data_IF_254544348142
#
_entry.id   IF_254544348142
#
_cell.length_a   1.000
_cell.length_b   1.000
_cell.length_c   1.000
_cell.angle_alpha   90.00
_cell.angle_beta   90.00
_cell.angle_gamma   90.00
#
_symmetry.space_group_name_H-M   'P 1'
#
loop_
_entity.id
_entity.type
_entity.pdbx_description
1 polymer ?
#
# COMPACT_ATOMS: atom_id res chain seq x y z
N UNK A 1 13.73 -9.11 16.06
CA UNK A 1 13.60 -8.31 15.15
C UNK A 1 12.61 -9.21 14.51
N UNK A 2 11.60 -8.09 14.36
CA UNK A 2 10.13 -8.43 13.35
C UNK A 2 10.74 -8.55 11.85
N UNK A 3 9.81 -9.67 11.26
CA UNK A 3 10.59 -10.16 9.64
C UNK A 3 9.48 -9.49 8.45
N UNK A 4 10.18 -9.11 7.85
CA UNK A 4 9.05 -8.00 6.76
C UNK A 4 7.80 -8.73 6.45
N UNK A 5 7.66 -10.04 6.09
CA UNK A 5 6.25 -10.90 5.87
C UNK A 5 5.25 -10.60 7.35
N UNK A 6 6.12 -10.40 8.56
CA UNK A 6 5.59 -10.16 9.29
C UNK A 6 4.58 -8.91 9.62
N UNK A 7 5.41 -7.92 8.89
CA UNK A 7 4.70 -6.76 8.69
C UNK A 7 3.72 -6.45 7.85
N UNK A 8 3.81 -7.27 6.99
CA UNK A 8 3.00 -7.59 5.80
C UNK A 8 1.46 -8.09 6.10
N UNK A 9 1.71 -9.28 6.57
CA UNK A 9 0.50 -9.96 7.60
C UNK A 9 -0.40 -9.28 8.31
N UNK A 10 0.70 -8.17 9.32
CA UNK A 10 -0.85 -7.17 10.19
C UNK A 10 -1.15 -6.54 9.48
N UNK A 11 -0.72 -5.17 8.40
CA UNK A 11 -1.31 -4.90 7.28
C UNK A 11 -2.93 -5.20 6.84
N UNK A 12 -2.57 -6.78 6.51
CA UNK A 12 -3.27 -7.64 6.07
C UNK A 12 -4.48 -7.56 6.80
N UNK A 13 -3.92 -8.07 8.10
CA UNK A 13 -5.12 -8.12 9.40
C UNK A 13 -6.31 -6.59 9.53
N UNK A 14 -5.38 -5.72 9.40
CA UNK A 14 -6.00 -3.79 9.58
C UNK A 14 -6.80 -4.44 8.74
N UNK A 15 -6.41 -4.17 7.24
CA UNK A 15 -7.67 -3.86 6.48
C UNK A 15 -8.47 -4.71 6.29
N UNK A 16 -8.21 -5.98 6.44
CA UNK A 16 -9.81 -7.16 6.84
C UNK A 16 -10.35 -6.75 8.15
N UNK A 17 -10.06 -6.09 8.98
CA UNK A 17 -10.81 -5.61 10.41
C UNK A 17 -11.77 -4.35 10.03
N UNK A 18 -10.99 -3.65 9.30
CA UNK A 18 -11.57 -1.90 8.93
C UNK A 18 -13.03 -2.40 7.94
N UNK A 19 -12.97 -3.64 6.78
CA UNK A 19 -13.71 -3.88 6.08
C UNK A 19 -14.71 -4.67 6.89
N UNK A 20 -14.83 -5.43 7.84
CA UNK A 20 -15.50 -5.94 8.42
C UNK A 20 -16.12 -5.40 9.72
N UNK A 21 -15.69 -4.72 10.05
CA UNK A 21 -16.51 -3.09 10.66
C UNK A 21 -16.72 -2.44 10.23
N UNK A 22 -17.08 -2.24 8.58
CA UNK A 22 -17.45 -1.06 7.73
C UNK A 22 -17.07 0.54 8.34
N UNK A 23 -15.81 0.75 8.70
CA UNK A 23 -15.13 1.55 8.95
C UNK A 23 -15.06 2.52 7.88
N UNK A 24 -15.65 3.67 7.34
CA UNK A 24 -15.58 4.33 6.98
C UNK A 24 -14.10 5.09 6.74
N UNK A 25 -13.85 5.44 5.27
CA UNK A 25 -12.72 5.60 4.76
C UNK A 25 -12.17 6.81 5.16
N UNK A 26 -12.56 7.79 5.81
CA UNK A 26 -12.64 8.37 7.11
C UNK A 26 -11.77 8.97 8.41
N UNK A 27 -12.05 7.33 8.49
CA UNK A 27 -11.93 6.85 10.15
C UNK A 27 -10.71 5.50 10.12
N UNK A 28 -10.55 5.37 8.58
CA UNK A 28 -9.19 4.23 8.35
C UNK A 28 -7.96 4.64 8.53
N UNK A 29 -6.98 3.92 8.61
CA UNK A 29 -5.67 4.21 8.89
C UNK A 29 -4.79 4.74 8.00
N UNK A 30 -5.83 4.81 6.87
CA UNK A 30 -5.30 5.59 5.62
C UNK A 30 -5.31 6.92 5.60
N UNK A 31 -6.68 7.75 6.62
CA UNK A 31 -6.26 9.24 7.01
C UNK A 31 -5.38 9.68 7.72
N UNK A 32 -4.88 8.82 8.47
CA UNK A 32 -2.66 9.00 9.08
C UNK A 32 -2.25 9.45 8.27
N UNK A 33 -1.94 8.98 6.75
CA UNK A 33 -1.50 8.86 5.79
C UNK A 33 -1.84 9.80 4.85
N UNK A 34 -3.05 9.95 4.65
CA UNK A 34 -3.61 11.10 3.71
C UNK A 34 -2.94 12.26 2.82
N UNK A 35 -1.62 13.12 4.12
CA UNK A 35 -1.06 13.95 3.43
C UNK A 35 0.49 13.58 2.78
N UNK A 36 0.77 12.31 3.02
CA UNK A 36 1.95 11.21 2.16
C UNK A 36 1.70 11.00 0.84
N UNK A 37 1.96 11.22 -0.47
CA UNK A 37 2.09 11.06 -1.48
C UNK A 37 3.10 9.94 -1.64
N UNK A 38 3.63 9.33 -0.90
CA UNK A 38 4.98 9.13 -0.78
C UNK A 38 4.21 7.52 -0.30
N UNK A 39 4.86 6.34 -1.15
CA UNK A 39 4.58 4.61 -0.40
C UNK A 39 6.08 4.18 -0.01
N UNK A 40 5.94 3.17 0.55
CA UNK A 40 7.44 2.36 0.40
C UNK A 40 7.40 0.81 0.06
N UNK A 41 7.63 0.55 -0.83
CA UNK A 41 7.59 -0.87 -1.48
C UNK A 41 8.71 -1.63 -1.06
N UNK A 42 8.73 -3.19 -1.44
CA UNK A 42 10.10 -3.65 -0.77
C UNK A 42 9.78 -4.67 -0.99
N UNK A 43 10.58 -6.24 -1.18
CA UNK A 43 10.40 -7.25 -1.83
C UNK A 43 10.22 -7.56 -3.23
N UNK A 44 10.70 -6.65 -3.90
CA UNK A 44 10.28 -7.12 -5.37
C UNK A 44 11.52 -7.99 -5.99
N UNK A 45 10.66 -8.87 -7.16
CA UNK A 45 12.08 -9.53 -7.62
C UNK A 45 13.19 -8.70 -8.27
N UNK A 46 14.44 -8.96 -8.06
CA UNK A 46 15.56 -8.32 -9.31
C UNK A 46 15.54 -7.85 -10.52
N UNK A 47 14.70 -8.74 -10.79
CA UNK A 47 14.58 -9.02 -12.66
C UNK A 47 13.68 -7.75 -12.24
N UNK A 48 12.63 -7.27 -12.01
CA UNK A 48 11.73 -6.10 -12.02
C UNK A 48 12.45 -4.65 -12.75
N UNK A 49 12.37 -4.04 -13.63
CA UNK A 49 12.78 -2.99 -14.03
C UNK A 49 11.78 -1.37 -13.25
N UNK A 50 12.04 -0.26 -13.24
CA UNK A 50 11.34 0.79 -13.15
C UNK A 50 10.18 0.84 -13.77
N UNK A 51 10.32 0.50 -15.15
CA UNK A 51 9.19 0.42 -16.11
C UNK A 51 7.37 -0.61 -15.75
N UNK A 52 8.20 -1.75 -15.69
CA UNK A 52 7.03 -2.41 -14.74
C UNK A 52 6.73 -2.35 -13.41
N UNK A 53 7.16 -1.78 -12.82
CA UNK A 53 7.05 -1.19 -11.46
C UNK A 53 5.71 0.18 -11.96
N UNK A 54 6.19 0.72 -13.05
CA UNK A 54 5.30 1.96 -13.67
C UNK A 54 4.13 1.40 -13.74
N UNK A 55 4.07 0.14 -15.08
CA UNK A 55 2.85 -0.57 -15.44
C UNK A 55 1.80 -0.89 -14.58
N UNK A 56 2.56 -1.54 -13.77
CA UNK A 56 1.68 -2.29 -12.29
C UNK A 56 0.97 -1.25 -11.61
N UNK A 57 1.60 -0.44 -11.43
CA UNK A 57 0.85 0.36 -10.56
C UNK A 57 0.06 1.62 -10.85
N UNK A 58 -0.15 1.56 -12.59
CA UNK A 58 -0.41 2.64 -13.17
C UNK A 58 -1.99 1.67 -13.63
N UNK A 59 -2.06 0.36 -13.12
CA UNK A 59 -3.40 0.18 -13.36
C UNK A 59 -4.32 0.36 -12.07
N UNK A 60 -3.70 0.50 -11.02
CA UNK A 60 -4.65 1.22 -9.92
C UNK A 60 -4.55 2.85 -10.21
N UNK A 61 -6.00 3.11 -10.57
CA UNK A 61 -6.46 4.75 -11.09
C UNK A 61 -6.12 5.26 -9.64
N UNK A 62 -6.24 5.27 -8.70
CA UNK A 62 -6.01 5.72 -7.49
C UNK A 62 -4.52 6.14 -7.41
N UNK A 63 -3.52 5.60 -7.53
CA UNK A 63 -2.00 5.53 -7.48
C UNK A 63 -0.96 6.53 -8.39
N UNK A 64 -1.89 6.92 -9.49
CA UNK A 64 -1.22 7.99 -10.67
C UNK A 64 -0.92 9.46 -10.09
N UNK A 65 -1.00 9.63 -8.61
CA UNK A 65 -1.09 11.11 -8.31
C UNK A 65 0.50 10.80 -7.25
N UNK A 66 1.12 9.77 -7.45
CA UNK A 66 2.48 9.64 -6.28
C UNK A 66 3.64 9.49 -7.40
N UNK A 67 3.68 10.05 -8.66
CA UNK A 67 4.57 9.51 -9.58
C UNK A 67 5.33 11.14 -10.17
N UNK A 68 4.59 11.90 -9.54
CA UNK A 68 5.16 13.90 -10.02
C UNK A 68 5.42 14.12 -8.60
#
# INVERSE_FOLDING_TARGET
MMSPLTLMKRAQVINQKDMLLGICDDVSWHTKLKDSTYIFGGGYPFDLTKGDLLTIFTQSQSFLQIIE
#
